data_IF_064303815796
#
_entry.id   IF_064303815796
#
_cell.length_a   1.000
_cell.length_b   1.000
_cell.length_c   1.000
_cell.angle_alpha   90.00
_cell.angle_beta   90.00
_cell.angle_gamma   90.00
#
_symmetry.space_group_name_H-M   'P 1'
#
loop_
_entity.id
_entity.type
_entity.pdbx_description
1 polymer ?
#
# COMPACT_ATOMS: atom_id res chain seq x y z
N UNK A 1 33.06 -16.35 -5.15
CA UNK A 1 32.43 -16.98 -5.31
C UNK A 1 31.08 -16.43 -5.86
N UNK A 2 30.42 -15.52 -6.54
CA UNK A 2 29.55 -15.14 -6.77
C UNK A 2 28.57 -15.42 -8.17
N UNK A 3 29.19 -16.40 -9.09
CA UNK A 3 28.09 -16.51 -10.41
C UNK A 3 28.10 -18.11 -10.77
N UNK A 4 27.99 -18.93 -9.61
CA UNK A 4 28.28 -20.36 -9.56
C UNK A 4 26.53 -20.66 -8.74
N UNK A 5 25.37 -21.43 -9.87
CA UNK A 5 24.55 -21.64 -9.34
C UNK A 5 23.42 -20.73 -8.39
N UNK A 6 22.80 -19.90 -8.87
CA UNK A 6 21.85 -19.45 -8.27
C UNK A 6 20.44 -19.75 -8.05
N UNK A 7 19.90 -20.05 -7.01
CA UNK A 7 18.54 -20.63 -6.62
C UNK A 7 17.73 -19.96 -7.62
N UNK A 8 16.60 -20.02 -8.15
CA UNK A 8 15.80 -19.82 -8.92
C UNK A 8 14.73 -18.60 -7.52
N UNK A 9 14.77 -18.75 -6.26
CA UNK A 9 14.49 -17.38 -5.49
C UNK A 9 15.36 -16.84 -5.33
N UNK A 10 16.98 -16.74 -5.00
CA UNK A 10 17.79 -15.66 -5.21
C UNK A 10 17.88 -15.40 -6.38
N UNK A 11 17.39 -15.57 -7.56
CA UNK A 11 17.39 -15.03 -9.08
C UNK A 11 16.71 -14.26 -8.81
N UNK A 12 14.89 -14.14 -8.56
CA UNK A 12 14.00 -13.01 -8.35
C UNK A 12 14.19 -12.41 -7.36
N UNK A 13 14.58 -12.73 -6.07
CA UNK A 13 15.19 -11.52 -5.50
C UNK A 13 15.88 -10.44 -5.79
N UNK A 14 16.59 -10.99 -6.60
CA UNK A 14 17.48 -9.97 -7.35
C UNK A 14 16.69 -9.10 -8.76
N UNK A 15 15.86 -9.81 -9.12
CA UNK A 15 15.65 -8.88 -10.43
C UNK A 15 14.53 -7.89 -9.64
N UNK A 16 13.28 -7.85 -8.45
CA UNK A 16 13.08 -7.23 -7.89
C UNK A 16 13.39 -5.81 -7.62
N UNK A 17 14.29 -6.30 -6.50
CA UNK A 17 15.64 -5.19 -5.87
C UNK A 17 15.90 -4.05 -6.78
N UNK A 18 16.65 -4.83 -8.11
CA UNK A 18 17.08 -3.93 -8.91
C UNK A 18 16.34 -3.02 -10.22
N UNK A 19 14.84 -3.67 -9.72
CA UNK A 19 13.78 -3.17 -9.94
C UNK A 19 13.17 -1.56 -9.70
N UNK A 20 13.23 -1.85 -8.04
CA UNK A 20 13.55 -1.02 -6.51
C UNK A 20 14.12 0.23 -6.65
N UNK A 21 15.61 -0.51 -7.20
CA UNK A 21 16.50 0.34 -6.95
C UNK A 21 16.73 1.46 -8.36
N UNK A 22 15.86 1.31 -9.01
CA UNK A 22 15.53 2.22 -10.17
C UNK A 22 15.15 3.36 -9.89
N UNK A 23 14.20 3.59 -9.14
CA UNK A 23 13.32 4.59 -7.92
C UNK A 23 14.22 5.41 -7.37
N UNK A 24 16.12 4.82 -7.01
CA UNK A 24 16.63 5.82 -5.39
C UNK A 24 17.31 6.87 -6.48
N UNK A 25 17.58 7.22 -7.75
CA UNK A 25 17.65 8.09 -8.07
C UNK A 25 16.87 9.02 -7.81
N UNK A 26 15.63 9.07 -8.36
CA UNK A 26 14.60 9.84 -8.54
C UNK A 26 14.00 10.13 -7.43
N UNK A 27 13.94 9.25 -6.23
CA UNK A 27 13.32 9.90 -4.77
C UNK A 27 14.24 10.94 -4.40
N UNK A 28 15.89 10.96 -5.02
CA UNK A 28 16.68 12.15 -4.14
C UNK A 28 16.39 13.38 -4.67
N UNK A 29 15.77 13.17 -6.08
CA UNK A 29 15.63 14.33 -7.00
C UNK A 29 14.26 14.88 -6.53
N UNK A 30 13.49 14.43 -5.98
CA UNK A 30 12.45 14.57 -5.14
C UNK A 30 12.64 15.47 -3.79
N UNK A 31 13.25 15.08 -2.96
CA UNK A 31 13.65 15.64 -1.85
C UNK A 31 14.08 17.19 -2.16
N UNK A 32 12.79 17.95 -2.38
CA UNK A 32 12.90 19.46 -1.61
C UNK A 32 13.29 19.95 -0.43
N UNK A 33 14.43 21.33 -0.29
CA UNK A 33 14.58 22.06 0.56
C UNK A 33 13.03 22.76 1.41
N UNK A 34 12.65 21.80 2.00
CA UNK A 34 11.84 22.52 2.94
C UNK A 34 13.02 22.24 4.78
N UNK A 35 12.15 23.79 5.65
CA UNK A 35 12.95 23.23 6.92
C UNK A 35 13.02 21.88 7.74
N UNK A 36 11.77 21.60 7.75
CA UNK A 36 11.43 20.40 7.91
C UNK A 36 12.35 19.33 7.30
N UNK A 37 12.45 19.25 6.20
CA UNK A 37 13.22 18.44 5.79
C UNK A 37 14.67 18.34 5.31
N UNK A 38 15.33 19.62 6.03
CA UNK A 38 16.57 19.30 6.50
C UNK A 38 16.72 18.62 7.34
N UNK A 39 16.31 17.84 8.21
CA UNK A 39 16.68 17.29 9.43
C UNK A 39 16.53 15.90 8.94
N UNK A 40 15.89 15.52 8.48
CA UNK A 40 15.86 13.79 7.54
C UNK A 40 16.74 13.70 6.71
N UNK A 41 16.85 15.16 5.85
CA UNK A 41 17.22 14.68 4.39
C UNK A 41 19.20 14.62 4.37
N UNK A 42 19.73 15.05 5.40
CA UNK A 42 21.26 14.83 5.81
C UNK A 42 21.08 12.76 5.86
N UNK A 43 20.11 12.26 6.79
CA UNK A 43 19.83 11.03 6.85
C UNK A 43 19.64 10.32 5.41
N UNK A 44 19.02 10.37 4.60
CA UNK A 44 18.19 10.30 3.75
C UNK A 44 19.59 10.24 2.41
N UNK A 45 19.93 11.67 2.16
CA UNK A 45 21.40 11.32 1.40
C UNK A 45 22.55 10.27 2.06
N UNK A 46 22.29 10.54 3.22
CA UNK A 46 24.05 9.34 3.89
C UNK A 46 23.66 7.91 3.38
N UNK A 47 22.06 7.88 3.45
CA UNK A 47 21.48 6.33 3.34
C UNK A 47 21.50 5.53 1.74
N UNK A 48 21.24 7.05 1.28
CA UNK A 48 21.00 6.34 -0.16
C UNK A 48 22.46 6.72 -1.21
N UNK A 49 23.58 7.12 -0.70
CA UNK A 49 24.67 7.58 -1.80
C UNK A 49 25.09 5.67 -1.54
N UNK A 50 25.26 4.65 -0.28
CA UNK A 50 25.86 3.43 -0.70
C UNK A 50 24.92 3.11 -1.46
N UNK A 51 23.51 3.07 -1.91
CA UNK A 51 22.75 2.40 -2.45
C UNK A 51 22.92 2.67 -4.22
N UNK A 52 23.15 4.06 -4.34
CA UNK A 52 23.61 4.53 -5.75
C UNK A 52 24.88 4.00 -6.03
N UNK A 53 25.91 3.87 -5.48
CA UNK A 53 27.32 3.44 -5.58
C UNK A 53 27.15 2.15 -5.88
N UNK A 54 26.33 0.78 -5.30
CA UNK A 54 26.25 -0.28 -5.56
C UNK A 54 25.04 -0.38 -6.84
N UNK A 55 24.31 0.39 -7.42
CA UNK A 55 23.66 0.17 -8.79
C UNK A 55 24.66 1.05 -9.58
N UNK A 56 25.28 1.73 -9.67
CA UNK A 56 26.14 2.51 -10.77
C UNK A 56 27.42 1.74 -10.68
N UNK A 57 27.79 0.69 -10.00
CA UNK A 57 29.85 0.42 -9.31
C UNK A 57 29.36 -1.23 -9.42
N UNK A 58 28.60 -1.84 -9.42
CA UNK A 58 27.86 -3.23 -9.15
C UNK A 58 29.03 -4.16 -8.10
N UNK A 59 29.42 -3.23 -7.22
CA UNK A 59 30.56 -3.55 -5.91
C UNK A 59 29.91 -4.77 -5.48
N UNK A 60 30.75 -5.36 -4.74
CA UNK A 60 30.24 -6.40 -3.71
C UNK A 60 29.90 -6.29 -2.69
N UNK A 61 27.98 -6.50 -2.76
CA UNK A 61 26.93 -6.62 -1.37
C UNK A 61 27.95 -6.64 -0.05
N UNK A 62 28.64 -7.70 -0.47
CA UNK A 62 28.90 -8.62 0.91
C UNK A 62 30.52 -7.93 2.01
N UNK A 63 31.21 -7.07 0.72
CA UNK A 63 31.93 -6.03 1.46
C UNK A 63 31.56 -5.36 2.35
N UNK A 64 30.38 -4.48 1.97
CA UNK A 64 29.86 -3.00 2.44
C UNK A 64 28.59 -4.00 3.83
N UNK A 65 28.32 -5.17 3.80
CA UNK A 65 27.19 -5.70 4.72
C UNK A 65 26.97 -5.01 5.90
N UNK A 66 28.43 -4.50 6.96
CA UNK A 66 27.95 -4.17 8.31
C UNK A 66 27.44 -2.91 7.76
N UNK A 67 27.92 -1.87 6.78
CA UNK A 67 27.44 -0.47 6.35
C UNK A 67 26.35 -0.70 6.27
N UNK A 68 25.77 -1.59 5.52
CA UNK A 68 23.96 -1.94 5.37
C UNK A 68 23.12 -1.86 6.42
N UNK A 69 23.88 -3.03 7.05
CA UNK A 69 22.78 -3.37 8.37
C UNK A 69 23.03 -2.18 9.19
N UNK A 70 24.17 -1.01 9.52
CA UNK A 70 23.64 0.11 10.18
C UNK A 70 23.08 1.36 9.51
N UNK A 71 23.24 1.15 7.90
CA UNK A 71 22.27 2.01 7.78
C UNK A 71 20.46 1.36 7.59
N UNK A 72 20.77 0.22 7.78
CA UNK A 72 19.04 0.00 7.92
C UNK A 72 18.69 0.48 9.16
N UNK A 73 19.28 0.38 10.51
CA UNK A 73 19.17 0.75 11.75
C UNK A 73 18.85 2.45 12.11
N UNK A 74 19.86 2.68 10.92
CA UNK A 74 19.68 4.57 11.23
C UNK A 74 17.97 4.68 10.56
N UNK A 75 17.40 3.94 9.20
CA UNK A 75 16.36 3.91 8.52
C UNK A 75 15.27 3.94 9.86
N UNK A 76 15.39 2.54 10.40
CA UNK A 76 14.59 2.32 11.40
C UNK A 76 14.52 3.25 12.64
N UNK A 77 14.87 3.92 12.83
CA UNK A 77 15.33 5.09 13.83
C UNK A 77 14.37 6.23 13.49
N UNK A 78 14.68 6.76 12.11
CA UNK A 78 14.29 7.90 11.65
C UNK A 78 12.91 7.68 10.99
N UNK A 79 12.17 6.51 10.78
CA UNK A 79 10.95 6.28 10.14
C UNK A 79 10.24 5.84 11.60
N UNK A 80 10.64 5.76 12.84
CA UNK A 80 10.06 5.30 13.93
C UNK A 80 9.85 6.70 15.01
N UNK A 81 10.76 7.74 14.76
CA UNK A 81 10.61 9.23 15.03
C UNK A 81 9.58 9.29 14.53
N UNK A 82 9.67 9.62 12.27
CA UNK A 82 8.70 10.47 11.95
C UNK A 82 7.48 10.17 12.31
N UNK A 83 6.96 8.50 12.58
CA UNK A 83 5.83 7.50 12.65
C UNK A 83 4.94 8.44 13.88
N UNK A 84 5.86 8.30 15.12
CA UNK A 84 5.45 9.02 16.22
C UNK A 84 5.51 10.82 16.25
N UNK A 85 5.48 11.33 15.34
CA UNK A 85 5.38 12.26 14.72
C UNK A 85 3.86 12.43 14.44
N UNK A 86 3.90 11.62 13.20
CA UNK A 86 2.18 11.75 13.04
C UNK A 86 1.56 11.56 13.61
N UNK A 87 1.28 10.96 14.60
CA UNK A 87 0.53 10.30 15.83
C UNK A 87 0.34 11.90 17.02
N UNK A 88 1.23 12.91 16.71
CA UNK A 88 1.29 13.24 17.57
C UNK A 88 0.12 14.63 16.77
N UNK A 89 -1.31 14.59 17.73
CA UNK A 89 -1.91 16.00 18.02
C UNK A 89 -2.89 15.56 16.62
N UNK A 90 -4.10 16.57 16.48
CA UNK A 90 -4.52 16.21 15.18
C UNK A 90 -4.62 15.74 14.05
N UNK A 91 -4.86 14.83 13.12
CA UNK A 91 -4.28 14.51 11.54
C UNK A 91 -4.67 15.52 10.84
N UNK A 92 -5.46 16.32 10.33
CA UNK A 92 -5.62 17.16 9.87
C UNK A 92 -4.62 18.48 9.62
N UNK A 93 -3.98 18.43 11.22
CA UNK A 93 -2.86 19.69 11.14
C UNK A 93 -1.45 18.97 11.01
N UNK A 94 -1.27 17.64 10.54
CA UNK A 94 -0.21 16.86 10.08
C UNK A 94 0.10 17.62 8.80
N UNK A 95 1.66 18.33 8.63
CA UNK A 95 2.28 19.01 7.36
C UNK A 95 2.32 17.68 6.52
N UNK A 96 2.08 18.50 5.52
CA UNK A 96 2.35 17.59 3.93
C UNK A 96 3.92 17.19 3.66
N UNK A 97 4.51 17.95 4.16
CA UNK A 97 6.12 17.81 4.05
C UNK A 97 6.54 16.63 5.09
N UNK A 98 5.62 16.26 6.50
CA UNK A 98 6.29 15.04 7.18
C UNK A 98 5.27 13.91 6.93
N UNK A 99 4.19 13.88 5.99
CA UNK A 99 3.92 13.06 5.76
C UNK A 99 5.00 12.26 4.10
N UNK A 100 5.21 13.75 3.67
CA UNK A 100 6.39 13.13 2.30
C UNK A 100 7.53 12.51 3.21
N UNK A 101 8.07 13.19 4.16
CA UNK A 101 9.51 12.21 4.90
C UNK A 101 8.91 10.70 5.24
N UNK A 102 7.78 10.75 5.75
CA UNK A 102 7.28 9.41 5.39
C UNK A 102 7.30 8.19 4.27
N UNK A 103 6.91 9.04 3.20
CA UNK A 103 6.89 7.91 2.35
C UNK A 103 7.97 7.41 1.92
N UNK A 104 9.20 8.73 2.29
CA UNK A 104 10.80 8.44 1.31
C UNK A 104 11.56 7.56 2.05
N UNK A 105 11.04 7.43 3.77
CA UNK A 105 11.56 6.55 4.31
C UNK A 105 11.50 5.17 4.91
N UNK A 106 9.63 4.94 4.46
CA UNK A 106 9.53 3.64 4.10
C UNK A 106 9.54 2.89 3.26
N UNK A 107 9.97 3.67 1.60
CA UNK A 107 10.80 3.36 0.44
C UNK A 107 12.23 2.97 1.21
N UNK A 108 12.92 3.68 1.13
CA UNK A 108 14.53 3.59 1.78
C UNK A 108 14.23 2.20 2.63
N UNK A 109 13.57 2.31 3.27
CA UNK A 109 13.36 0.91 4.84
C UNK A 109 13.06 -0.34 3.78
N UNK A 110 12.44 -0.45 2.99
CA UNK A 110 11.88 -1.22 1.99
C UNK A 110 13.67 -2.10 1.55
N UNK A 111 14.21 -1.10 0.89
CA UNK A 111 14.81 -1.59 0.20
C UNK A 111 16.28 -1.74 0.94
N UNK A 112 16.59 -1.63 1.77
CA UNK A 112 17.31 -1.87 2.93
C UNK A 112 16.70 -3.23 3.70
N UNK A 113 15.87 -3.28 4.00
CA UNK A 113 15.35 -4.80 4.76
C UNK A 113 15.34 -5.84 3.19
N UNK A 114 15.01 -5.33 1.91
CA UNK A 114 15.24 -6.42 1.24
C UNK A 114 16.76 -6.79 0.90
N UNK A 115 18.13 -6.24 1.25
CA UNK A 115 19.19 -5.81 1.05
C UNK A 115 19.82 -6.88 2.61
N UNK A 116 19.14 -6.31 3.74
CA UNK A 116 19.76 -6.50 4.54
C UNK A 116 19.19 -8.11 5.39
N UNK A 117 18.13 -8.43 4.68
CA UNK A 117 16.91 -9.50 5.65
C UNK A 117 17.48 -10.88 5.08
N UNK A 118 17.44 -11.82 5.82
CA UNK A 118 17.80 -13.32 6.47
C UNK A 118 17.17 -14.29 5.62
N UNK A 119 15.77 -13.69 5.50
CA UNK A 119 14.70 -14.67 4.70
C UNK A 119 13.57 -13.62 3.52
N UNK A 120 13.93 -14.47 2.83
CA UNK A 120 13.31 -13.52 1.79
C UNK A 120 11.36 -13.50 1.78
N UNK A 121 11.20 -14.61 1.97
CA UNK A 121 9.61 -14.48 1.99
C UNK A 121 8.77 -13.20 3.43
N UNK A 122 10.12 -13.71 4.39
CA UNK A 122 9.47 -12.81 5.47
C UNK A 122 10.11 -11.41 5.70
N UNK A 123 10.76 -10.87 5.17
CA UNK A 123 11.06 -9.53 4.45
C UNK A 123 10.54 -9.13 3.79
N UNK A 124 9.57 -10.09 2.07
CA UNK A 124 8.86 -9.59 1.58
C UNK A 124 7.72 -9.50 2.19
N UNK A 125 7.04 -9.78 2.91
CA UNK A 125 6.03 -9.55 3.53
C UNK A 125 5.82 -8.71 4.51
N UNK A 126 6.83 -8.60 5.22
CA UNK A 126 7.06 -7.05 6.46
C UNK A 126 7.42 -5.85 5.03
N UNK A 127 8.24 -5.99 4.15
CA UNK A 127 8.33 -4.85 2.79
C UNK A 127 6.57 -4.22 2.58
N UNK A 128 5.79 -5.40 2.35
CA UNK A 128 4.54 -4.88 2.35
C UNK A 128 4.02 -4.30 2.97
N UNK A 129 4.18 -4.75 4.33
CA UNK A 129 3.48 -4.32 5.36
C UNK A 129 4.04 -2.43 5.21
N UNK A 130 4.96 -2.12 5.32
CA UNK A 130 6.01 -1.13 5.53
C UNK A 130 5.25 -0.06 4.25
N UNK A 131 5.39 -0.14 3.04
CA UNK A 131 4.37 -0.17 1.78
C UNK A 131 3.31 0.27 2.08
N UNK A 132 2.61 -0.62 2.63
CA UNK A 132 1.31 0.18 2.63
C UNK A 132 0.67 1.10 4.36
N UNK A 133 1.55 0.81 5.13
CA UNK A 133 2.22 1.83 6.18
C UNK A 133 1.75 3.13 5.62
N UNK A 134 3.13 3.26 4.44
CA UNK A 134 3.73 4.12 3.92
C UNK A 134 2.11 5.18 2.92
N UNK A 135 1.54 3.95 2.26
CA UNK A 135 0.47 4.39 1.62
C UNK A 135 -0.72 4.73 2.40
N UNK A 136 -1.26 4.02 3.86
CA UNK A 136 -2.12 5.08 4.48
C UNK A 136 -1.59 6.16 5.16
N UNK A 137 -0.14 6.29 5.66
CA UNK A 137 0.08 7.77 6.33
C UNK A 137 0.93 8.66 6.03
N UNK A 138 1.42 7.94 4.54
CA UNK A 138 2.23 8.98 3.92
C UNK A 138 1.79 10.06 2.80
N UNK A 139 2.60 10.80 2.27
CA UNK A 139 2.13 11.64 1.05
C UNK A 139 2.60 11.46 -0.30
N UNK A 140 1.46 11.28 -1.21
CA UNK A 140 2.04 10.98 -2.57
C UNK A 140 3.37 11.49 -2.98
N UNK A 141 4.03 10.81 -3.30
CA UNK A 141 5.42 10.99 -4.12
C UNK A 141 5.66 10.26 -5.45
N UNK A 142 5.63 11.14 -6.34
CA UNK A 142 5.54 10.95 -8.22
C UNK A 142 6.86 10.64 -7.98
N UNK A 143 7.02 9.92 -9.09
CA UNK A 143 8.68 9.17 -9.99
C UNK A 143 8.20 9.20 -11.01
N UNK A 144 8.83 9.94 -11.91
CA UNK A 144 9.01 10.00 -13.25
C UNK A 144 9.82 8.25 -13.92
N UNK A 145 8.54 7.74 -14.33
CA UNK A 145 9.37 6.33 -15.22
C UNK A 145 8.60 5.89 -16.68
N UNK A 146 9.72 6.01 -17.49
CA UNK A 146 8.76 6.09 -19.04
C UNK A 146 8.28 6.70 -19.43
N UNK A 147 8.82 8.53 -19.04
CA UNK A 147 7.30 9.20 -19.53
C UNK A 147 6.24 8.97 -18.66
N UNK A 148 6.35 8.54 -17.68
CA UNK A 148 4.82 8.67 -16.83
C UNK A 148 5.32 9.06 -15.38
N UNK A 149 4.67 9.57 -14.97
CA UNK A 149 4.32 10.12 -13.32
C UNK A 149 3.43 8.99 -12.18
N UNK A 150 4.76 8.17 -11.81
CA UNK A 150 3.74 7.00 -11.21
C UNK A 150 3.70 7.31 -9.40
N UNK A 151 3.17 7.08 -9.07
CA UNK A 151 3.04 7.05 -7.21
C UNK A 151 4.04 6.01 -6.82
N UNK A 152 5.06 6.66 -6.33
CA UNK A 152 5.93 5.74 -5.81
C UNK A 152 6.07 4.51 -4.86
N UNK A 153 5.35 4.38 -3.70
CA UNK A 153 4.70 3.58 -2.59
C UNK A 153 3.94 2.37 -3.16
N UNK A 154 2.88 2.88 -4.45
CA UNK A 154 1.71 2.44 -4.68
C UNK A 154 2.51 1.41 -5.98
N UNK A 155 3.40 2.18 -6.91
CA UNK A 155 4.18 1.02 -7.73
C UNK A 155 5.17 -0.38 -6.82
N UNK A 156 5.62 0.56 -5.73
CA UNK A 156 6.57 -0.67 -4.98
C UNK A 156 5.85 -1.62 -4.45
N UNK A 157 4.07 -1.50 -4.06
CA UNK A 157 3.72 -2.44 -3.18
C UNK A 157 3.12 -3.11 -4.38
N UNK A 158 2.57 -3.02 -5.29
CA UNK A 158 2.57 -3.59 -6.55
C UNK A 158 3.22 -4.73 -7.26
N UNK A 159 4.66 -4.18 -7.44
CA UNK A 159 6.39 -4.91 -7.15
C UNK A 159 6.08 -6.30 -6.62
N UNK A 160 5.77 -5.52 -5.14
CA UNK A 160 5.85 -6.62 -4.11
C UNK A 160 5.32 -7.69 -4.37
N UNK A 161 3.67 -7.45 -4.47
CA UNK A 161 2.96 -7.88 -4.31
C UNK A 161 2.50 -9.13 -5.42
N UNK A 162 3.00 -8.62 -6.95
CA UNK A 162 3.31 -9.35 -7.74
C UNK A 162 4.45 -10.87 -7.41
N UNK A 163 5.37 -9.95 -6.47
CA UNK A 163 6.78 -11.36 -5.90
C UNK A 163 6.27 -11.88 -4.69
N UNK A 164 4.85 -11.57 -4.49
CA UNK A 164 5.00 -12.58 -2.87
C UNK A 164 3.56 -13.51 -3.37
N UNK A 165 2.92 -13.59 -4.73
CA UNK A 165 1.88 -14.53 -5.41
C UNK A 165 2.81 -16.24 -5.07
N UNK A 166 2.09 -16.83 -4.06
CA UNK A 166 2.16 -18.13 -3.24
C UNK A 166 2.00 -18.65 -4.77
N UNK A 167 3.48 -19.66 -5.20
CA UNK A 167 2.38 -20.88 -5.66
C UNK A 167 1.61 -21.78 -5.24
N UNK A 168 0.07 -21.52 -6.28
CA UNK A 168 -1.05 -22.25 -5.91
C UNK A 168 -0.90 -23.70 -4.89
N UNK A 169 -1.26 -22.42 -3.54
CA UNK A 169 -1.10 -22.98 -2.67
C UNK A 169 -2.23 -24.43 -2.54
N UNK A 170 -2.46 -25.38 -1.78
CA UNK A 170 -3.13 -26.63 -1.90
C UNK A 170 -4.30 -26.65 -1.13
N UNK A 171 -4.77 -25.46 -0.45
CA UNK A 171 -6.20 -25.17 0.07
C UNK A 171 -7.25 -24.93 -1.05
N UNK A 172 -8.57 -25.41 -0.83
CA UNK A 172 -9.32 -25.75 -1.30
C UNK A 172 -9.52 -24.04 -1.17
N UNK A 173 -10.36 -23.81 -2.38
CA UNK A 173 -10.68 -22.37 -2.89
C UNK A 173 -12.12 -22.07 -1.89
N UNK A 174 -12.23 -21.11 -1.29
CA UNK A 174 -13.21 -20.28 -0.78
C UNK A 174 -14.60 -20.45 -1.43
N UNK A 175 -15.88 -20.62 -0.63
CA UNK A 175 -17.09 -21.06 -1.60
C UNK A 175 -17.39 -19.05 -2.02
N UNK A 176 -18.06 -19.07 -2.77
CA UNK A 176 -18.36 -17.90 -3.37
C UNK A 176 -19.88 -17.51 -2.34
N UNK A 177 -19.66 -16.34 -2.49
CA UNK A 177 -20.64 -15.44 -1.44
C UNK A 177 -22.25 -15.49 -1.56
N UNK A 178 -22.79 -15.89 -1.00
CA UNK A 178 -24.19 -16.03 -1.15
C UNK A 178 -24.35 -14.95 -0.42
N UNK A 179 -25.24 -13.43 -1.73
CA UNK A 179 -25.93 -12.09 -1.65
C UNK A 179 -27.46 -12.75 -1.45
N UNK A 180 -28.25 -13.09 0.18
CA UNK A 180 -29.39 -13.79 -0.25
C UNK A 180 -29.84 -12.07 -0.06
N UNK A 181 -30.47 -11.92 -1.46
CA UNK A 181 -31.15 -10.63 -1.38
C UNK A 181 -32.13 -10.80 -1.23
N UNK A 182 -33.10 -10.32 0.23
CA UNK A 182 -34.31 -10.82 0.63
C UNK A 182 -35.26 -9.85 0.24
N UNK A 183 -35.23 -9.79 -0.87
CA UNK A 183 -36.65 -9.16 -1.55
C UNK A 183 -38.07 -9.01 -1.05
N UNK A 184 -38.41 -9.75 -0.04
CA UNK A 184 -39.07 -10.17 1.00
C UNK A 184 -39.49 -8.84 1.88
N UNK A 185 -38.74 -7.84 2.33
CA UNK A 185 -39.06 -6.93 3.15
C UNK A 185 -39.08 -5.85 1.60
N UNK A 186 -40.55 -5.51 1.32
CA UNK A 186 -40.52 -4.28 0.46
C UNK A 186 -40.76 -3.36 1.69
N UNK A 187 -39.62 -2.30 2.40
CA UNK A 187 -39.35 -1.32 3.46
C UNK A 187 -40.01 -0.14 2.04
N UNK A 188 -41.49 0.58 2.86
CA UNK A 188 -40.87 1.74 1.87
C UNK A 188 -40.10 2.59 1.91
N UNK A 189 -39.44 2.70 0.82
CA UNK A 189 -38.54 3.55 0.47
C UNK A 189 -39.08 5.03 0.31
N UNK A 190 -38.98 5.77 1.37
CA UNK A 190 -39.23 7.15 1.35
C UNK A 190 -38.32 8.43 0.13
N UNK A 191 -37.61 7.67 -0.55
CA UNK A 191 -36.14 7.76 -1.44
C UNK A 191 -37.01 7.94 -2.45
N UNK A 192 -37.04 8.81 -3.57
CA UNK A 192 -37.14 8.81 -4.83
C UNK A 192 -36.53 7.65 -5.50
N UNK A 193 -37.03 7.23 -6.46
CA UNK A 193 -36.34 6.24 -7.42
C UNK A 193 -36.35 6.42 -8.66
N UNK A 194 -35.24 6.32 -9.13
CA UNK A 194 -34.82 6.90 -10.89
C UNK A 194 -33.94 6.23 -11.36
N UNK A 195 -34.82 5.56 -12.22
CA UNK A 195 -33.97 4.62 -13.51
C UNK A 195 -33.38 5.44 -14.70
N UNK A 196 -31.92 5.47 -14.68
CA UNK A 196 -30.81 6.40 -15.85
C UNK A 196 -31.23 7.53 -16.00
N UNK A 197 -31.57 8.38 -14.66
CA UNK A 197 -31.70 10.09 -15.05
C UNK A 197 -30.41 10.57 -15.83
N UNK A 198 -30.83 11.90 -16.67
CA UNK A 198 -30.03 12.34 -17.24
C UNK A 198 -29.43 13.36 -16.21
N UNK A 199 -27.84 13.87 -16.33
CA UNK A 199 -27.11 14.59 -15.21
C UNK A 199 -27.80 16.29 -15.10
N UNK A 200 -28.92 16.57 -16.18
CA UNK A 200 -29.11 17.42 -15.70
C UNK A 200 -30.54 17.32 -14.75
N UNK A 201 -31.32 16.31 -15.56
CA UNK A 201 -32.29 16.42 -14.22
C UNK A 201 -31.94 15.66 -12.94
N UNK A 202 -30.81 15.14 -12.47
CA UNK A 202 -30.59 14.66 -11.45
C UNK A 202 -30.21 15.66 -11.33
N UNK A 203 -28.92 17.16 -11.49
CA UNK A 203 -28.83 17.79 -11.06
C UNK A 203 -30.37 19.18 -10.42
N UNK A 204 -31.23 19.30 -11.64
CA UNK A 204 -31.49 20.00 -11.13
C UNK A 204 -33.02 19.80 -9.82
N UNK A 205 -32.83 18.87 -9.70
CA UNK A 205 -34.42 18.20 -9.32
C UNK A 205 -33.92 17.46 -8.00
N UNK A 206 -32.39 16.75 -7.38
CA UNK A 206 -32.36 15.89 -6.75
C UNK A 206 -30.94 16.67 -6.02
N UNK A 207 -30.06 16.96 -6.74
CA UNK A 207 -28.77 17.95 -6.07
C UNK A 207 -28.54 18.95 -5.48
N UNK A 208 -29.14 20.08 -6.06
CA UNK A 208 -29.41 21.39 -6.34
C UNK A 208 -29.97 21.35 -4.67
N UNK A 209 -31.14 20.58 -4.92
CA UNK A 209 -32.77 20.80 -3.87
C UNK A 209 -31.89 20.07 -2.50
N UNK A 210 -30.81 19.19 -3.04
CA UNK A 210 -30.11 18.56 -1.70
C UNK A 210 -31.45 17.23 -0.93
N UNK A 211 -31.63 16.60 -2.34
CA UNK A 211 -32.64 15.48 -2.13
C UNK A 211 -32.30 14.20 -1.95
N UNK A 212 -31.68 13.08 -1.13
CA UNK A 212 -31.74 11.61 -1.89
C UNK A 212 -32.36 11.22 -2.72
N UNK A 213 -32.01 10.43 -3.49
CA UNK A 213 -32.26 9.62 -4.87
C UNK A 213 -31.66 8.19 -4.83
N UNK A 214 -32.06 7.00 -5.23
CA UNK A 214 -31.82 5.91 -5.34
C UNK A 214 -31.56 5.68 -6.91
N UNK A 215 -30.35 5.45 -7.60
CA UNK A 215 -30.31 5.44 -8.88
C UNK A 215 -30.19 4.14 -9.31
N UNK A 216 -31.09 3.77 -10.75
CA UNK A 216 -30.70 2.27 -10.91
C UNK A 216 -30.75 2.00 -12.36
N UNK A 217 -30.14 1.02 -12.76
CA UNK A 217 -29.63 0.93 -14.19
C UNK A 217 -28.10 1.55 -14.29
N UNK A 218 -27.43 2.38 -13.47
CA UNK A 218 -26.42 2.43 -13.78
C UNK A 218 -25.12 2.17 -13.57
N UNK A 219 -25.10 1.41 -12.73
CA UNK A 219 -24.20 0.18 -12.05
C UNK A 219 -24.35 -1.20 -12.75
N UNK A 220 -25.17 -1.85 -13.58
CA UNK A 220 -25.58 -2.72 -13.96
C UNK A 220 -23.97 -3.57 -14.54
N UNK A 221 -23.80 -3.26 -15.73
CA UNK A 221 -22.56 -3.63 -16.66
C UNK A 221 -21.22 -2.90 -15.64
N UNK A 222 -21.41 -3.17 -14.37
CA UNK A 222 -19.82 -3.08 -13.20
C UNK A 222 -19.17 -4.43 -13.25
N UNK A 223 -17.90 -4.58 -13.53
CA UNK A 223 -17.68 -6.19 -13.34
C UNK A 223 -17.12 -6.58 -11.90
N UNK A 224 -17.41 -5.45 -10.94
CA UNK A 224 -17.35 -5.78 -9.76
C UNK A 224 -18.89 -6.61 -9.15
N UNK A 225 -19.68 -6.04 -9.88
CA UNK A 225 -21.33 -7.33 -9.33
C UNK A 225 -21.31 -8.69 -9.87
N UNK A 226 -20.25 -8.80 -11.06
CA UNK A 226 -19.60 -10.40 -11.13
C UNK A 226 -18.75 -11.09 -10.47
N UNK A 227 -17.68 -10.21 -10.17
CA UNK A 227 -16.37 -10.60 -9.57
C UNK A 227 -16.36 -10.60 -7.92
N UNK A 228 -16.69 -9.55 -7.70
CA UNK A 228 -16.40 -9.54 -6.07
C UNK A 228 -17.13 -10.52 -5.28
N UNK A 229 -18.55 -11.21 -5.73
CA UNK A 229 -18.95 -12.25 -5.27
C UNK A 229 -17.73 -13.53 -5.32
N UNK A 230 -16.83 -13.57 -5.19
CA UNK A 230 -16.16 -14.90 -5.58
C UNK A 230 -14.69 -14.32 -4.84
N UNK A 231 -14.37 -14.87 -3.27
CA UNK A 231 -13.60 -13.95 -2.51
C UNK A 231 -12.16 -14.91 -2.75
N UNK A 232 -12.12 -15.30 -3.84
CA UNK A 232 -10.45 -16.13 -4.18
C UNK A 232 -10.01 -14.67 -5.19
N UNK A 233 -11.07 -14.55 -6.10
CA UNK A 233 -10.36 -13.31 -6.72
C UNK A 233 -10.26 -11.58 -5.60
N UNK A 234 -10.99 -11.39 -4.63
CA UNK A 234 -10.83 -10.24 -3.97
C UNK A 234 -9.22 -11.02 -2.89
N UNK A 235 -9.14 -12.24 -2.35
CA UNK A 235 -7.58 -12.60 -2.40
C UNK A 235 -6.65 -12.43 -3.17
N UNK A 236 -6.50 -13.30 -4.44
CA UNK A 236 -6.22 -12.75 -5.91
C UNK A 236 -5.86 -11.41 -5.99
N UNK A 237 -7.05 -10.59 -5.69
CA UNK A 237 -6.26 -9.40 -5.79
C UNK A 237 -5.79 -7.94 -5.29
N UNK A 238 -5.97 -8.74 -3.62
CA UNK A 238 -5.23 -7.46 -2.72
C UNK A 238 -5.17 -8.11 -1.71
N UNK A 239 -4.90 -9.88 -1.55
CA UNK A 239 -4.92 -10.32 -0.33
C UNK A 239 -3.85 -9.91 0.80
N UNK A 240 -2.72 -9.97 0.65
CA UNK A 240 -1.44 -9.55 1.20
C UNK A 240 -1.50 -8.27 1.44
N UNK A 241 -2.12 -6.97 1.26
CA UNK A 241 -2.85 -5.75 1.62
C UNK A 241 -2.58 -5.86 3.24
N UNK A 242 -2.09 -5.10 3.54
CA UNK A 242 -2.43 -4.17 4.97
C UNK A 242 -3.43 -3.55 4.80
N UNK A 243 -4.87 -3.54 5.90
CA UNK A 243 -6.43 -2.68 5.54
C UNK A 243 -6.32 -2.21 7.09
N UNK A 244 -6.87 -1.67 7.07
CA UNK A 244 -7.73 -1.13 8.41
C UNK A 244 -9.05 -2.00 8.90
N UNK A 245 -9.22 -2.40 9.75
CA UNK A 245 -10.29 -2.62 9.96
C UNK A 245 -11.10 -2.32 11.49
N UNK A 246 -12.34 -1.84 11.39
CA UNK A 246 -12.77 -1.19 12.34
C UNK A 246 -13.67 -2.71 13.39
N UNK A 247 -13.43 -2.57 14.86
CA UNK A 247 -13.95 -3.72 15.54
C UNK A 247 -14.78 -2.93 16.30
N UNK A 248 -16.06 -3.30 16.43
CA UNK A 248 -17.22 -2.55 17.50
C UNK A 248 -18.50 -2.83 16.99
N UNK A 249 -19.65 -2.45 17.93
CA UNK A 249 -21.04 -1.98 17.60
C UNK A 249 -21.04 -0.73 16.64
N UNK A 250 -20.79 0.15 17.37
CA UNK A 250 -20.80 1.31 16.38
C UNK A 250 -19.72 2.55 16.46
N UNK A 251 -19.46 3.36 15.87
CA UNK A 251 -18.45 3.94 15.90
C UNK A 251 -18.13 4.60 17.09
N UNK A 252 -19.42 5.46 17.49
CA UNK A 252 -19.49 6.08 18.97
C UNK A 252 -19.84 5.63 20.18
N UNK A 253 -19.68 4.42 20.22
CA UNK A 253 -19.49 3.23 21.28
C UNK A 253 -18.49 3.15 21.49
N UNK A 254 -17.95 2.53 22.95
CA UNK A 254 -16.61 2.30 23.93
C UNK A 254 -16.13 1.20 23.68
N UNK A 255 -16.98 0.33 22.86
CA UNK A 255 -16.37 -1.22 22.47
C UNK A 255 -15.58 -0.92 20.96
N UNK A 256 -15.81 0.53 20.53
CA UNK A 256 -15.10 0.74 19.02
C UNK A 256 -13.25 0.86 19.13
N UNK A 257 -12.87 0.43 18.31
CA UNK A 257 -11.35 0.00 18.25
C UNK A 257 -11.38 0.15 16.61
N UNK A 258 -9.99 0.19 16.24
CA UNK A 258 -9.43 0.00 14.57
C UNK A 258 -7.78 -0.96 15.02
N UNK A 259 -7.99 -2.14 14.09
CA UNK A 259 -6.78 -3.14 13.70
C UNK A 259 -6.33 -2.92 12.72
N UNK A 260 -5.04 -3.14 12.34
CA UNK A 260 -4.64 -3.27 11.03
C UNK A 260 -4.57 -5.01 10.86
N UNK A 261 -4.67 -5.87 9.74
CA UNK A 261 -4.66 -7.23 9.73
C UNK A 261 -4.74 -7.05 7.72
N UNK A 262 -4.32 -8.69 7.25
CA UNK A 262 -4.13 -8.77 6.02
C UNK A 262 -5.53 -8.57 5.43
N UNK A 263 -5.64 -8.69 4.26
CA UNK A 263 -7.35 -8.68 3.69
C UNK A 263 -7.66 -9.91 3.74
N UNK A 264 -7.04 -10.88 3.12
CA UNK A 264 -6.59 -12.23 3.25
C UNK A 264 -7.19 -12.96 4.22
N UNK A 265 -6.53 -12.51 5.14
CA UNK A 265 -6.88 -12.67 6.91
C UNK A 265 -8.49 -12.67 7.14
N UNK A 266 -8.85 -10.86 6.66
CA UNK A 266 -10.17 -10.79 6.91
C UNK A 266 -11.29 -11.43 6.57
N UNK A 267 -11.03 -11.65 4.85
CA UNK A 267 -11.74 -12.11 4.14
C UNK A 267 -12.24 -14.21 4.79
N UNK A 268 -11.10 -14.55 4.96
CA UNK A 268 -11.06 -15.50 5.72
C UNK A 268 -11.97 -15.95 7.45
N UNK A 269 -11.68 -14.94 7.78
CA UNK A 269 -12.15 -15.10 9.29
C UNK A 269 -13.92 -14.53 9.70
N UNK A 270 -14.09 -13.42 8.52
CA UNK A 270 -15.54 -13.01 8.26
C UNK A 270 -16.36 -13.11 7.53
N UNK A 271 -15.79 -13.45 6.13
CA UNK A 271 -17.03 -13.62 5.21
C UNK A 271 -16.47 -14.66 4.59
N UNK A 272 -16.55 -16.18 4.46
CA UNK A 272 -16.84 -17.42 4.66
C UNK A 272 -17.25 -18.14 6.00
#
# INVERSE_FOLDING_TARGET
>A
QLFGDLNPVTARAMEILSELLGFVPKVLKSVKTSEYRKLYRDVIIKVTKPIIDVVINVENVAENAKDFQHNLIRIGISYDLVYSCLHTGEWHAVPADQREVFTLLSFLRIIYMLICGKGWSETLNDAIYIADMGLMLGAKVFVEHDGKDLDLLAEVVSILAKANKPDLSSEPPLKRLKVDIDDSSKAVCEVSILHQPTLEYFGTHHYDNREPALLEGIIDDWPALERWHDPNYLIAAAGERTVPVEVGSQYSSDDWSQRLVKFKDFIAQHLT
#
